data_IF_482065068706
#
_entry.id   IF_482065068706
#
_cell.length_a   1.000
_cell.length_b   1.000
_cell.length_c   1.000
_cell.angle_alpha   90.00
_cell.angle_beta   90.00
_cell.angle_gamma   90.00
#
_symmetry.space_group_name_H-M   'P 1'
#
loop_
_entity.id
_entity.type
_entity.pdbx_description
1 polymer ?
#
# COMPACT_ATOMS: atom_id res chain seq x y z
N UNK A 1 -24.79 -26.52 2.80
CA UNK A 1 -24.91 -25.92 3.83
C UNK A 1 -24.11 -26.42 5.48
N UNK A 2 -24.07 -25.27 6.16
CA UNK A 2 -22.91 -25.89 6.85
C UNK A 2 -23.61 -26.39 7.87
N UNK A 3 -22.57 -27.16 9.18
CA UNK A 3 -23.18 -27.80 9.82
C UNK A 3 -23.64 -26.09 11.08
N UNK A 4 -24.56 -26.87 11.70
CA UNK A 4 -25.23 -25.97 13.03
C UNK A 4 -24.56 -25.52 14.03
N UNK A 5 -23.55 -26.54 14.37
CA UNK A 5 -22.30 -26.31 14.99
C UNK A 5 -20.89 -25.28 14.97
N UNK A 6 -20.92 -25.16 13.36
CA UNK A 6 -20.42 -24.01 12.95
C UNK A 6 -19.90 -22.84 13.04
N UNK A 7 -19.61 -22.11 13.86
CA UNK A 7 -18.84 -20.63 13.92
C UNK A 7 -18.33 -20.07 12.92
N UNK A 8 -19.10 -19.02 12.47
CA UNK A 8 -18.60 -17.96 11.57
C UNK A 8 -18.29 -16.91 12.17
N UNK A 9 -16.55 -16.50 11.48
CA UNK A 9 -15.98 -15.26 11.92
C UNK A 9 -15.82 -14.49 10.82
N UNK A 10 -16.75 -13.01 10.60
CA UNK A 10 -16.88 -12.36 9.91
C UNK A 10 -15.48 -11.45 10.36
N UNK A 11 -14.61 -10.91 9.49
CA UNK A 11 -13.97 -9.82 9.25
C UNK A 11 -14.02 -8.83 8.06
N UNK A 12 -13.50 -7.70 8.23
CA UNK A 12 -13.92 -6.30 8.24
C UNK A 12 -13.36 -5.37 8.30
N UNK A 13 -12.22 -5.66 8.41
CA UNK A 13 -11.15 -4.15 8.48
C UNK A 13 -10.81 -3.62 7.68
N UNK A 14 -10.85 -1.81 8.32
CA UNK A 14 -10.47 -0.81 7.27
C UNK A 14 -9.42 0.35 7.85
N UNK A 15 -8.89 -0.29 8.59
CA UNK A 15 -7.50 0.60 9.37
C UNK A 15 -6.76 -0.42 9.77
N UNK A 16 -5.19 -0.59 10.27
CA UNK A 16 -3.98 -1.18 10.86
C UNK A 16 -4.37 -1.72 12.14
N UNK A 17 -5.42 -1.23 13.27
CA UNK A 17 -5.82 -1.36 14.17
C UNK A 17 -6.94 -2.19 14.41
N UNK A 18 -7.81 -2.71 12.93
CA UNK A 18 -8.86 -3.57 12.67
C UNK A 18 -8.27 -4.52 12.45
N UNK A 19 -7.06 -4.59 12.03
CA UNK A 19 -6.58 -5.81 11.10
C UNK A 19 -5.62 -6.54 12.34
N UNK A 20 -5.11 -5.88 13.08
CA UNK A 20 -4.55 -6.30 15.10
C UNK A 20 -5.66 -6.76 15.59
N UNK A 21 -6.83 -6.38 15.67
CA UNK A 21 -8.35 -6.95 16.44
C UNK A 21 -8.42 -8.08 15.69
N UNK A 22 -8.58 -8.18 14.39
CA UNK A 22 -8.72 -9.17 13.43
C UNK A 22 -7.86 -10.54 13.79
N UNK A 23 -7.16 -10.44 13.64
CA UNK A 23 -5.50 -11.66 14.13
C UNK A 23 -5.94 -11.86 15.65
N UNK A 24 -6.43 -11.38 16.83
CA UNK A 24 -6.46 -11.18 17.93
C UNK A 24 -7.53 -12.63 17.98
N UNK A 25 -8.98 -12.04 17.08
CA UNK A 25 -10.10 -12.57 16.92
C UNK A 25 -10.00 -14.48 16.16
N UNK A 26 -9.44 -14.31 15.30
CA UNK A 26 -8.28 -15.36 14.69
C UNK A 26 -8.27 -16.62 15.45
N UNK A 27 -7.14 -15.76 16.37
CA UNK A 27 -6.20 -16.36 17.65
C UNK A 27 -7.01 -17.03 18.54
N UNK A 28 -7.80 -16.48 18.98
CA UNK A 28 -8.75 -16.50 19.87
C UNK A 28 -9.77 -17.81 19.67
N UNK A 29 -10.21 -17.54 18.03
CA UNK A 29 -11.05 -18.48 17.10
C UNK A 29 -10.31 -19.90 17.36
N UNK A 30 -9.40 -20.06 16.95
CA UNK A 30 -8.10 -21.05 16.93
C UNK A 30 -7.61 -21.89 18.12
N UNK A 31 -7.89 -21.03 19.13
CA UNK A 31 -7.40 -21.51 19.91
C UNK A 31 -5.76 -21.39 20.55
N UNK A 32 -5.02 -20.46 19.83
CA UNK A 32 -3.90 -19.38 20.03
C UNK A 32 -3.84 -17.85 20.44
N UNK A 33 -4.59 -17.94 21.31
CA UNK A 33 -4.68 -16.57 21.87
C UNK A 33 -3.01 -15.85 22.32
N UNK A 34 -2.50 -16.23 22.90
CA UNK A 34 -1.70 -16.12 23.30
C UNK A 34 -0.34 -15.72 22.05
N UNK A 35 -0.50 -16.72 21.20
CA UNK A 35 0.62 -16.49 19.78
C UNK A 35 0.10 -15.10 19.04
N UNK A 36 -1.16 -15.02 19.22
CA UNK A 36 -1.68 -13.99 18.52
C UNK A 36 -1.86 -12.48 19.24
N UNK A 37 -1.86 -12.55 20.03
CA UNK A 37 -1.43 -11.55 21.03
C UNK A 37 -0.16 -10.95 20.79
N UNK A 38 0.95 -11.83 20.84
CA UNK A 38 2.57 -11.91 21.10
C UNK A 38 2.74 -11.07 19.30
N UNK A 39 2.09 -11.69 18.29
CA UNK A 39 2.39 -11.47 17.18
C UNK A 39 2.07 -10.14 17.09
N UNK A 40 0.74 -9.35 17.34
CA UNK A 40 -0.02 -7.79 17.19
C UNK A 40 1.21 -7.01 18.10
N UNK A 41 1.56 -7.33 19.26
CA UNK A 41 2.89 -6.79 19.98
C UNK A 41 3.91 -6.35 19.02
N UNK A 42 4.50 -7.54 18.23
CA UNK A 42 5.81 -7.46 17.31
C UNK A 42 5.10 -6.42 16.26
N UNK A 43 4.09 -6.28 15.74
CA UNK A 43 3.44 -5.23 14.46
C UNK A 43 3.25 -4.63 15.06
N UNK A 44 3.16 -3.73 15.76
CA UNK A 44 2.98 -2.68 16.86
C UNK A 44 4.12 -2.25 16.69
N UNK A 45 5.00 -2.64 17.25
CA UNK A 45 6.46 -2.32 17.12
C UNK A 45 6.99 -1.68 15.85
N UNK A 46 6.36 -2.66 15.42
CA UNK A 46 7.49 -2.07 13.78
C UNK A 46 6.84 -1.09 12.68
N UNK A 47 5.05 -0.86 13.33
CA UNK A 47 4.79 0.33 13.14
C UNK A 47 5.03 1.81 13.30
N UNK A 48 5.44 1.24 15.23
CA UNK A 48 6.24 2.46 16.00
C UNK A 48 7.87 2.89 15.40
N UNK A 49 8.01 1.58 14.74
CA UNK A 49 9.64 2.15 14.00
C UNK A 49 9.27 3.42 12.98
N UNK A 50 8.74 2.56 11.94
CA UNK A 50 7.75 3.90 10.84
C UNK A 50 7.88 5.10 11.23
N UNK A 51 6.78 4.96 12.10
CA UNK A 51 6.56 6.51 12.90
C UNK A 51 7.92 7.38 13.56
N UNK A 52 8.11 6.43 13.95
CA UNK A 52 9.33 7.36 14.79
C UNK A 52 10.63 7.93 13.65
N UNK A 53 10.84 7.34 12.77
CA UNK A 53 11.44 7.73 11.69
C UNK A 53 10.89 8.51 10.37
N UNK A 54 9.76 8.26 10.52
CA UNK A 54 8.62 9.63 9.62
C UNK A 54 8.52 10.73 10.28
N UNK A 55 8.39 10.80 11.69
CA UNK A 55 8.64 11.76 13.18
C UNK A 55 9.76 13.00 12.38
N UNK A 56 10.80 12.30 12.25
CA UNK A 56 11.93 13.09 11.56
C UNK A 56 12.33 13.55 10.17
N UNK A 57 11.14 13.99 9.67
CA UNK A 57 11.13 14.38 8.21
C UNK A 57 10.33 15.37 7.95
N UNK A 58 11.14 16.40 7.19
CA UNK A 58 10.23 17.62 7.11
C UNK A 58 9.45 18.11 6.10
N UNK A 59 9.90 17.05 4.63
CA UNK A 59 8.82 17.47 4.14
C UNK A 59 8.15 15.83 3.73
N UNK A 60 6.74 16.08 3.58
CA UNK A 60 5.76 14.86 3.55
C UNK A 60 5.52 14.78 2.08
N UNK A 61 6.01 13.59 1.54
CA UNK A 61 5.70 13.80 -0.18
C UNK A 61 4.28 13.74 -0.12
N UNK A 62 3.71 14.36 -1.66
CA UNK A 62 1.98 13.79 -1.98
C UNK A 62 2.14 12.47 -2.81
N UNK A 63 1.66 11.62 -1.87
CA UNK A 63 1.31 10.54 -2.58
C UNK A 63 0.08 10.19 -3.31
N UNK A 64 -0.01 9.13 -4.70
CA UNK A 64 -1.10 8.61 -4.77
C UNK A 64 -0.49 7.37 -5.04
N UNK A 65 -1.67 6.25 -4.48
CA UNK A 65 -1.97 4.85 -4.28
C UNK A 65 -2.73 4.31 -5.50
N UNK A 66 -2.21 3.30 -6.13
CA UNK A 66 -3.28 2.83 -7.43
C UNK A 66 -3.28 1.32 -6.98
N UNK A 67 -4.61 1.35 -6.75
CA UNK A 67 -4.77 -0.41 -6.98
C UNK A 67 -5.46 -0.99 -7.92
N UNK A 68 -5.65 -0.03 -8.95
CA UNK A 68 -5.75 -0.82 -10.28
C UNK A 68 -5.82 0.43 -11.17
N UNK A 69 -5.48 0.08 -12.69
CA UNK A 69 -5.13 1.17 -14.07
C UNK A 69 -5.96 0.99 -14.67
N UNK A 70 -6.98 -0.09 -15.12
CA UNK A 70 -7.82 0.25 -16.39
C UNK A 70 -8.97 -0.13 -15.76
N UNK A 71 -9.95 0.58 -15.59
CA UNK A 71 -9.98 2.19 -14.88
C UNK A 71 -8.95 2.34 -13.92
N UNK A 72 -8.86 3.42 -13.57
CA UNK A 72 -8.12 3.84 -12.74
C UNK A 72 -8.52 3.86 -11.25
N UNK A 73 -7.92 2.99 -10.43
CA UNK A 73 -8.92 2.81 -8.90
C UNK A 73 -7.64 3.58 -8.26
N UNK A 74 -8.36 4.25 -7.24
CA UNK A 74 -7.39 4.68 -5.97
C UNK A 74 -6.99 3.97 -4.60
N UNK A 75 -6.31 3.43 -4.49
CA UNK A 75 -6.06 2.41 -3.38
C UNK A 75 -6.86 3.07 -1.88
N UNK A 76 -7.82 2.01 -0.89
CA UNK A 76 -8.60 2.60 0.10
C UNK A 76 -8.20 1.81 1.25
N UNK A 77 -9.02 1.95 2.12
CA UNK A 77 -8.95 0.81 3.88
C UNK A 77 -7.76 1.59 4.53
N UNK A 78 -7.20 0.61 4.70
CA UNK A 78 -6.07 0.85 5.75
C UNK A 78 -4.71 1.62 4.51
N UNK A 79 -4.34 1.54 3.42
CA UNK A 79 -3.27 1.68 2.46
C UNK A 79 -3.55 3.41 2.66
N UNK A 80 -4.26 4.68 3.06
CA UNK A 80 -4.20 5.70 3.47
C UNK A 80 -3.96 6.43 4.65
N UNK A 81 -4.04 5.18 5.61
CA UNK A 81 -3.35 5.34 7.12
C UNK A 81 -1.58 4.87 7.00
N UNK A 82 -1.38 3.72 5.80
CA UNK A 82 -0.60 3.63 5.95
C UNK A 82 0.40 4.81 5.11
N UNK A 83 0.32 5.53 4.03
CA UNK A 83 0.72 6.39 3.64
C UNK A 83 1.30 7.70 4.68
N UNK A 84 0.23 8.23 5.71
CA UNK A 84 0.01 8.89 6.87
C UNK A 84 1.15 8.98 7.75
N UNK A 85 1.31 6.70 7.95
CA UNK A 85 2.42 6.56 9.46
C UNK A 85 3.58 6.81 8.42
N UNK A 86 3.92 6.66 6.94
CA UNK A 86 4.78 6.56 6.38
C UNK A 86 5.60 8.14 6.42
N UNK A 87 4.94 8.73 6.39
CA UNK A 87 5.34 10.78 6.32
C UNK A 87 5.09 11.03 4.94
N UNK A 88 4.04 9.95 4.78
CA UNK A 88 3.16 10.75 3.20
C UNK A 88 2.06 11.57 3.65
N UNK A 89 1.75 12.54 2.24
CA UNK A 89 0.22 12.88 2.29
C UNK A 89 -0.14 12.16 1.29
N UNK A 90 -1.51 11.38 1.29
CA UNK A 90 -2.40 10.85 0.45
C UNK A 90 -3.16 11.69 -0.11
N UNK A 91 -3.10 12.27 -1.98
CA UNK A 91 -3.57 12.99 -2.29
C UNK A 91 -5.31 13.27 -3.03
N UNK A 92 -5.89 11.82 -2.84
CA UNK A 92 -6.92 10.90 -3.20
C UNK A 92 -7.62 10.16 -2.12
N UNK A 93 -6.33 9.41 -1.64
CA UNK A 93 -7.33 7.93 -0.26
C UNK A 93 -7.69 8.88 0.32
N UNK A 94 -8.27 8.13 1.15
CA UNK A 94 -9.36 8.15 2.39
C UNK A 94 -9.29 7.28 3.20
N UNK A 95 -8.53 7.61 4.63
CA UNK A 95 -8.47 7.10 5.58
C UNK A 95 -9.61 6.15 6.10
N UNK A 96 -9.86 4.99 6.14
CA UNK A 96 -10.88 4.03 6.41
C UNK A 96 -12.33 3.60 5.40
N UNK A 97 -12.22 4.77 4.30
CA UNK A 97 -13.04 4.27 3.45
C UNK A 97 -12.06 3.60 1.97
N UNK A 98 -13.76 2.90 1.61
CA UNK A 98 -13.07 1.91 0.56
C UNK A 98 -12.42 2.65 -0.53
N UNK A 99 -11.35 1.87 -1.55
CA UNK A 99 -10.68 2.58 -3.03
C UNK A 99 -11.77 2.60 -3.46
N UNK A 100 -11.78 3.79 -4.64
CA UNK A 100 -12.60 4.46 -5.43
C UNK A 100 -12.56 4.57 -6.81
N UNK A 101 -12.86 4.29 -8.25
CA UNK A 101 -12.39 4.56 -9.56
C UNK A 101 -12.58 6.21 -9.21
N UNK A 102 -11.34 6.54 -9.92
CA UNK A 102 -11.09 7.81 -10.68
C UNK A 102 -10.73 8.06 -12.26
N UNK A 103 -10.17 8.87 -12.53
CA UNK A 103 -10.02 9.40 -13.98
C UNK A 103 -8.33 10.04 -14.32
N UNK A 104 -7.83 9.84 -15.46
CA UNK A 104 -6.56 10.34 -15.40
C UNK A 104 -6.51 11.08 -15.12
N UNK A 105 -7.68 12.13 -15.49
CA UNK A 105 -7.23 13.54 -15.20
C UNK A 105 -7.35 14.35 -14.10
N UNK A 106 -8.13 13.22 -12.98
CA UNK A 106 -7.75 14.24 -11.78
C UNK A 106 -6.96 13.95 -10.93
N UNK A 107 -6.12 12.72 -11.56
CA UNK A 107 -4.70 11.86 -10.95
C UNK A 107 -4.15 13.07 -11.78
N UNK A 108 -3.84 13.63 -12.70
CA UNK A 108 -2.63 14.59 -13.64
C UNK A 108 -2.89 16.02 -12.12
N UNK A 109 -4.31 16.34 -12.16
CA UNK A 109 -4.40 17.46 -11.04
C UNK A 109 -4.20 17.51 -10.09
N UNK A 110 -4.12 16.30 -9.63
CA UNK A 110 -3.60 15.88 -8.36
C UNK A 110 -1.98 15.97 -7.81
N UNK A 111 -1.36 15.88 -8.80
CA UNK A 111 0.13 16.50 -9.11
C UNK A 111 0.83 15.54 -8.08
N UNK A 112 1.11 14.35 -7.84
CA UNK A 112 1.93 13.80 -7.22
C UNK A 112 2.97 13.32 -7.17
N UNK A 113 4.32 13.16 -6.18
CA UNK A 113 5.40 13.38 -5.97
C UNK A 113 5.99 11.89 -5.92
N UNK A 114 5.21 11.25 -5.49
CA UNK A 114 5.22 9.47 -5.57
C UNK A 114 4.10 9.05 -5.81
N UNK A 115 4.53 7.88 -7.03
CA UNK A 115 2.95 7.34 -6.85
C UNK A 115 3.42 5.47 -6.61
N UNK A 116 2.65 4.67 -6.24
CA UNK A 116 2.72 3.23 -6.11
C UNK A 116 1.97 2.92 -6.63
N UNK A 117 2.41 1.71 -7.51
CA UNK A 117 0.99 0.90 -8.05
C UNK A 117 1.15 -0.41 -7.66
N UNK A 118 -0.20 -0.80 -6.87
CA UNK A 118 -0.22 -1.67 -5.96
C UNK A 118 -1.51 -2.59 -6.77
N UNK A 119 -1.49 -3.07 -7.81
CA UNK A 119 -3.42 -4.04 -8.25
C UNK A 119 -3.24 -4.80 -7.53
N UNK A 120 -4.62 -4.64 -6.51
CA UNK A 120 -5.36 -5.66 -6.35
C UNK A 120 -4.84 -7.60 -6.90
N UNK A 121 -4.16 -8.40 -6.21
CA UNK A 121 -3.73 -9.48 -6.28
C UNK A 121 -3.02 -9.86 -7.11
N UNK A 122 -2.14 -8.82 -7.65
CA UNK A 122 -0.94 -9.12 -8.73
C UNK A 122 0.27 -9.11 -7.97
N UNK A 123 1.24 -10.00 -8.38
CA UNK A 123 2.87 -9.36 -7.47
C UNK A 123 3.25 -9.11 -8.32
N UNK A 124 4.76 -8.58 -8.11
CA UNK A 124 5.57 -7.07 -8.57
C UNK A 124 5.64 -7.62 -10.39
N UNK A 125 5.61 -8.92 -10.72
CA UNK A 125 5.95 -8.95 -12.21
C UNK A 125 4.97 -8.97 -12.83
N UNK A 126 3.63 -9.05 -12.39
CA UNK A 126 2.47 -8.71 -13.05
C UNK A 126 2.06 -7.44 -13.21
N UNK A 127 2.25 -6.67 -11.74
CA UNK A 127 2.64 -5.20 -11.52
C UNK A 127 2.87 -4.53 -12.53
N UNK A 128 4.34 -4.74 -13.03
CA UNK A 128 5.88 -4.37 -13.91
C UNK A 128 4.73 -4.60 -15.21
N UNK A 129 4.33 -5.44 -15.44
CA UNK A 129 3.89 -5.52 -16.57
C UNK A 129 2.79 -4.97 -17.37
N UNK A 130 1.62 -5.09 -16.41
CA UNK A 130 0.46 -4.72 -16.80
C UNK A 130 1.24 -2.80 -17.05
N UNK A 131 1.65 -2.54 -15.95
CA UNK A 131 2.26 -0.92 -15.84
C UNK A 131 3.17 -0.76 -17.33
N UNK A 132 3.57 -1.44 -17.99
CA UNK A 132 4.43 -1.32 -19.31
C UNK A 132 3.06 -1.43 -20.59
N UNK A 133 2.30 -2.21 -20.35
CA UNK A 133 1.04 -2.59 -21.18
C UNK A 133 0.23 -1.78 -21.31
N UNK A 134 -0.27 -0.81 -19.87
CA UNK A 134 -1.58 0.33 -20.53
C UNK A 134 -0.82 1.56 -21.11
N UNK A 135 -1.76 1.65 -21.68
CA UNK A 135 -1.62 3.32 -22.78
C UNK A 135 -1.76 4.18 -21.48
N UNK A 136 -1.08 4.35 -20.80
CA UNK A 136 -1.35 5.91 -20.23
C UNK A 136 -1.05 7.67 -20.67
N UNK A 137 -1.78 8.06 -20.05
CA UNK A 137 -2.25 9.35 -20.85
C UNK A 137 -1.17 10.47 -21.06
N UNK A 138 -1.77 11.01 -22.25
CA UNK A 138 -0.67 12.28 -22.16
C UNK A 138 -0.78 13.04 -21.02
N UNK A 139 0.53 13.64 -20.79
CA UNK A 139 1.01 13.92 -19.25
C UNK A 139 1.15 13.44 -18.43
N UNK A 140 1.23 12.44 -18.15
CA UNK A 140 2.04 11.05 -17.01
C UNK A 140 3.18 11.55 -17.21
N UNK A 141 4.21 11.83 -18.23
CA UNK A 141 5.42 12.23 -17.48
C UNK A 141 5.67 13.51 -17.10
N UNK A 142 4.76 14.31 -17.55
CA UNK A 142 4.95 15.67 -16.33
C UNK A 142 4.61 16.18 -15.18
N UNK A 143 4.25 15.05 -14.61
CA UNK A 143 3.83 14.76 -12.98
C UNK A 143 5.10 14.26 -12.49
N UNK A 144 4.85 15.57 -11.48
CA UNK A 144 6.54 15.28 -10.44
C UNK A 144 7.31 13.97 -10.07
N UNK A 145 5.94 13.10 -9.71
CA UNK A 145 6.62 11.40 -9.63
C UNK A 145 7.11 11.48 -11.01
N UNK A 146 7.12 11.48 -11.92
CA UNK A 146 7.52 10.67 -13.21
C UNK A 146 8.70 11.00 -13.50
N UNK A 147 8.79 12.71 -13.46
CA UNK A 147 9.95 13.24 -13.88
C UNK A 147 10.92 13.10 -12.80
N UNK A 148 10.79 12.87 -11.50
CA UNK A 148 11.60 12.34 -10.43
C UNK A 148 11.89 11.19 -10.39
N UNK A 149 11.75 9.86 -10.98
CA UNK A 149 12.15 8.62 -11.24
C UNK A 149 11.23 7.91 -10.25
N UNK A 150 10.30 8.62 -9.24
CA UNK A 150 9.47 8.35 -8.16
C UNK A 150 7.81 7.46 -8.45
N UNK A 151 8.57 6.44 -9.21
CA UNK A 151 6.80 5.97 -9.90
C UNK A 151 7.42 4.39 -9.05
N UNK A 152 6.85 3.65 -8.48
CA UNK A 152 7.07 2.35 -8.06
C UNK A 152 6.10 1.40 -8.62
N UNK A 153 6.61 0.30 -8.71
CA UNK A 153 5.97 -1.15 -8.63
C UNK A 153 5.98 -2.01 -7.37
N UNK A 154 4.44 -2.27 -6.75
CA UNK A 154 5.11 -3.49 -5.55
C UNK A 154 4.05 -4.48 -5.85
N UNK A 155 4.65 -5.48 -4.80
CA UNK A 155 3.72 -6.67 -4.70
C UNK A 155 2.53 -6.69 -4.46
N UNK A 156 1.72 -6.15 -4.44
CA UNK A 156 0.13 -5.79 -3.78
C UNK A 156 -0.41 -6.79 -2.93
N UNK A 157 -0.60 -8.01 -4.30
CA UNK A 157 -1.06 -9.42 -3.23
C UNK A 157 -0.39 -9.97 -2.29
N UNK A 158 1.14 -9.97 -2.28
CA UNK A 158 1.39 -10.23 -0.62
C UNK A 158 1.54 -9.13 0.36
N UNK A 159 1.16 -7.61 0.03
CA UNK A 159 1.84 -7.29 1.17
C UNK A 159 0.64 -5.70 1.04
N UNK A 160 -0.12 -5.65 0.16
CA UNK A 160 -1.37 -4.37 0.42
C UNK A 160 -2.96 -4.97 0.25
N UNK A 161 -3.20 -6.02 -0.40
CA UNK A 161 -4.37 -6.79 -0.66
C UNK A 161 -5.15 -7.46 0.10
N UNK A 162 -4.38 -7.69 0.87
CA UNK A 162 -4.66 -8.71 2.20
C UNK A 162 -4.38 -8.45 3.19
N UNK A 163 -5.80 -8.22 4.46
CA UNK A 163 -5.59 -7.40 5.77
C UNK A 163 -5.29 -8.85 6.40
N UNK A 164 -4.10 -8.78 6.76
CA UNK A 164 -3.20 -9.91 7.59
C UNK A 164 -1.72 -9.16 7.98
N UNK A 165 -0.87 -10.31 8.99
CA UNK A 165 0.17 -9.55 9.11
C UNK A 165 1.48 -9.02 8.48
N UNK A 166 1.11 -9.37 7.36
CA UNK A 166 1.93 -9.02 6.10
C UNK A 166 1.70 -7.54 5.55
N UNK A 167 0.85 -6.77 5.98
CA UNK A 167 0.45 -5.51 5.71
C UNK A 167 1.68 -4.32 6.50
N UNK A 168 1.84 -4.86 7.53
CA UNK A 168 3.44 -3.75 8.23
C UNK A 168 4.58 -4.24 7.26
N UNK A 169 4.54 -5.19 6.65
CA UNK A 169 5.72 -4.68 5.70
C UNK A 169 5.26 -4.02 4.31
N UNK A 170 4.32 -3.84 4.02
CA UNK A 170 3.67 -3.10 3.03
C UNK A 170 4.00 -1.49 3.35
N UNK A 171 4.07 -1.53 5.04
CA UNK A 171 3.90 0.02 5.24
C UNK A 171 5.59 0.10 5.53
N UNK A 172 6.51 -0.83 5.91
CA UNK A 172 7.82 -0.47 5.27
C UNK A 172 8.52 0.01 4.05
N UNK A 173 7.76 -0.99 3.21
CA UNK A 173 7.73 -0.84 1.51
C UNK A 173 7.51 0.65 1.46
N UNK A 174 5.96 1.46 1.67
CA UNK A 174 5.65 2.39 1.54
C UNK A 174 6.64 3.24 2.52
N UNK A 175 7.03 3.22 3.22
CA UNK A 175 7.88 4.11 4.69
C UNK A 175 9.69 4.18 3.26
N UNK A 176 10.01 3.50 2.60
CA UNK A 176 11.28 2.92 2.32
C UNK A 176 10.92 4.09 0.45
N UNK A 177 9.59 3.24 -0.04
CA UNK A 177 9.46 4.22 -1.12
C UNK A 177 9.47 6.07 -1.28
N UNK A 178 8.92 6.46 -0.03
CA UNK A 178 8.99 8.36 0.43
C UNK A 178 10.32 8.49 0.91
N UNK A 179 10.75 7.81 1.87
CA UNK A 179 11.79 8.07 2.27
C UNK A 179 13.03 7.18 2.29
N UNK A 180 13.73 6.99 0.62
CA UNK A 180 15.01 5.85 0.55
C UNK A 180 16.63 6.17 0.88
N UNK A 181 16.17 7.49 1.40
CA UNK A 181 17.80 7.78 2.33
C UNK A 181 17.48 7.54 4.17
N UNK A 182 16.48 7.34 4.56
CA UNK A 182 16.36 7.03 5.79
C UNK A 182 15.67 5.65 6.33
N UNK A 183 15.22 4.89 5.42
CA UNK A 183 14.71 3.93 5.59
C UNK A 183 15.21 3.10 4.76
N UNK A 184 16.26 2.34 4.90
CA UNK A 184 16.84 1.21 4.30
C UNK A 184 16.47 -0.12 4.34
N UNK A 185 16.01 -0.86 3.68
CA UNK A 185 15.21 -2.12 3.73
C UNK A 185 16.26 -3.36 2.66
N UNK A 186 17.01 -4.03 3.51
CA UNK A 186 17.69 -4.96 2.65
C UNK A 186 16.78 -6.18 2.25
N UNK A 187 15.46 -6.39 2.88
CA UNK A 187 14.14 -6.84 2.03
C UNK A 187 13.38 -6.80 0.69
N UNK A 188 13.41 -5.84 0.42
CA UNK A 188 12.79 -5.03 -1.16
C UNK A 188 13.65 -5.57 -2.11
N UNK A 189 14.81 -6.23 -2.18
CA UNK A 189 14.89 -7.23 -3.54
C UNK A 189 13.77 -7.70 -3.99
N UNK A 190 12.94 -7.95 -4.69
CA UNK A 190 11.95 -8.62 -5.85
C UNK A 190 10.48 -8.15 -5.35
N UNK A 191 10.69 -7.35 -4.45
CA UNK A 191 8.86 -6.96 -3.91
C UNK A 191 8.52 -5.03 -4.08
N UNK A 192 9.49 -4.76 -4.40
CA UNK A 192 9.54 -3.78 -5.34
C UNK A 192 10.35 -3.30 -6.48
N UNK A 193 9.99 -2.35 -6.83
CA UNK A 193 10.59 -1.63 -8.48
C UNK A 193 10.19 -0.67 -8.73
N UNK A 194 11.42 0.24 -8.79
CA UNK A 194 10.84 1.55 -9.55
C UNK A 194 10.82 1.44 -11.42
N UNK A 195 9.93 2.13 -11.27
CA UNK A 195 9.74 2.18 -12.90
C UNK A 195 10.32 3.39 -13.91
N UNK A 196 11.35 3.00 -14.81
CA UNK A 196 12.11 3.82 -14.86
C UNK A 196 10.79 4.36 -16.33
N UNK A 197 11.10 5.82 -17.32
CA UNK A 197 10.56 6.46 -17.85
C UNK A 197 10.23 5.32 -18.98
N UNK A 198 8.21 5.37 -18.93
CA UNK A 198 8.12 5.19 -20.76
C UNK A 198 8.34 5.83 -21.95
N UNK A 199 8.98 5.04 -22.58
CA UNK A 199 9.04 5.99 -24.04
C UNK A 199 7.38 5.39 -24.29
N UNK A 200 7.37 6.58 -25.01
CA UNK A 200 5.94 7.11 -25.50
C UNK A 200 5.72 5.82 -26.78
N UNK A 201 4.79 4.71 -26.93
CA UNK A 201 4.50 4.18 -27.80
C UNK A 201 4.98 4.70 -29.24
N UNK A 202 5.66 4.78 -30.16
CA UNK A 202 5.76 5.31 -31.12
C UNK A 202 4.46 5.11 -32.15
#
# INVERSE_FOLDING_TARGET
MLPSSTRVLSLNPHCLADICDDIVSVGRAAARLDEAEHLVKQLKRRVDKVREVAAGVTQRPRVLCLEWLDPPFVAGHWVPEMVQIAGGIDVMGRVGEPGFRTTWEAILEATPEVVVVMPCGYDLQHTATELRSIGLPPGWNKLPAARAGRINAVDASSYFSRPGPRVVTGLEILAHALHPARVSSPTLSGVMMKVERYAPAA
#
